data_IF_767223548667
#
_entry.id   IF_767223548667
#
_cell.length_a   1.000
_cell.length_b   1.000
_cell.length_c   1.000
_cell.angle_alpha   90.00
_cell.angle_beta   90.00
_cell.angle_gamma   90.00
#
_symmetry.space_group_name_H-M   'P 1'
#
loop_
_entity.id
_entity.type
_entity.pdbx_description
1 polymer ?
#
# COMPACT_ATOMS: atom_id res chain seq x y z
N UNK A 1 -9.15 9.75 -10.14
CA UNK A 1 -9.46 10.60 -11.53
C UNK A 1 -9.80 11.84 -11.61
N UNK A 2 -9.94 12.78 -10.66
CA UNK A 2 -9.58 14.31 -10.92
C UNK A 2 -8.66 14.70 -11.73
N UNK A 3 -7.15 14.40 -10.85
CA UNK A 3 -6.17 14.77 -12.03
C UNK A 3 -6.01 14.27 -13.14
N UNK A 4 -6.25 13.11 -13.53
CA UNK A 4 -6.76 12.29 -15.36
C UNK A 4 -7.89 13.42 -15.81
N UNK A 5 -8.45 13.54 -15.00
CA UNK A 5 -9.91 14.54 -15.36
C UNK A 5 -8.99 15.67 -15.98
N UNK A 6 -8.15 16.49 -15.19
CA UNK A 6 -7.46 17.54 -15.72
C UNK A 6 -6.29 17.11 -16.64
N UNK A 7 -6.12 16.48 -17.35
CA UNK A 7 -5.18 15.63 -18.42
C UNK A 7 -3.93 15.30 -17.80
N UNK A 8 -3.70 15.05 -16.82
CA UNK A 8 -2.38 14.72 -15.95
C UNK A 8 -2.53 13.20 -16.74
N UNK A 9 -1.56 12.71 -17.36
CA UNK A 9 -1.48 11.85 -17.87
C UNK A 9 -0.23 10.33 -16.93
N UNK A 10 0.64 10.99 -15.93
CA UNK A 10 1.29 10.53 -14.80
C UNK A 10 0.55 11.56 -13.28
N UNK A 11 0.91 10.63 -12.50
CA UNK A 11 0.87 11.14 -10.95
C UNK A 11 1.40 10.57 -10.17
N UNK A 12 2.55 11.10 -9.79
CA UNK A 12 3.41 10.50 -8.27
C UNK A 12 2.86 10.62 -7.08
N UNK A 13 2.74 9.71 -6.52
CA UNK A 13 2.31 9.81 -4.81
C UNK A 13 3.49 9.14 -4.19
N UNK A 14 3.81 10.46 -3.01
CA UNK A 14 5.10 10.10 -2.52
C UNK A 14 3.67 9.57 -0.99
N UNK A 15 4.50 8.97 0.16
CA UNK A 15 4.40 8.47 1.18
C UNK A 15 5.35 8.53 2.64
N UNK A 16 5.12 9.28 3.05
CA UNK A 16 6.29 9.50 4.05
C UNK A 16 5.95 8.76 5.83
N UNK A 17 6.88 7.76 5.93
CA UNK A 17 6.91 7.00 7.24
C UNK A 17 6.70 5.59 6.86
N UNK A 18 6.87 4.82 7.41
CA UNK A 18 6.55 3.06 7.61
C UNK A 18 5.20 3.44 8.76
N UNK A 19 4.30 2.56 8.16
CA UNK A 19 2.78 2.97 8.90
C UNK A 19 2.05 2.10 8.00
N UNK A 20 0.56 1.95 8.90
CA UNK A 20 -0.95 1.47 8.53
C UNK A 20 -1.19 2.16 6.97
N UNK A 21 -0.35 3.57 6.89
CA UNK A 21 -1.18 3.99 5.81
C UNK A 21 -0.29 3.84 4.22
N UNK A 22 0.46 3.13 4.40
CA UNK A 22 1.22 2.38 3.40
C UNK A 22 0.47 1.50 2.51
N UNK A 23 -0.09 0.90 3.01
CA UNK A 23 -0.77 -0.40 2.91
C UNK A 23 -2.55 0.17 2.08
N UNK A 24 -3.08 1.70 2.47
CA UNK A 24 -4.14 2.45 2.07
C UNK A 24 -3.12 3.05 0.73
N UNK A 25 -2.02 2.83 0.24
CA UNK A 25 -1.79 3.65 -1.17
C UNK A 25 -1.93 2.56 -2.08
N UNK A 26 -1.61 1.26 -2.16
CA UNK A 26 -2.63 0.09 -2.90
C UNK A 26 -3.75 0.02 -3.80
N UNK A 27 -4.52 1.52 -2.95
CA UNK A 27 -5.91 1.36 -3.21
C UNK A 27 -6.09 2.60 -4.11
N UNK A 28 -4.86 3.27 -4.69
CA UNK A 28 -4.76 4.70 -5.16
C UNK A 28 -3.76 4.22 -6.37
N UNK A 29 -2.79 3.98 -5.87
CA UNK A 29 -1.53 3.64 -6.99
C UNK A 29 -1.77 2.60 -7.82
N UNK A 30 -1.27 2.68 -9.41
CA UNK A 30 -1.39 1.65 -10.48
C UNK A 30 -0.26 0.77 -9.94
N UNK A 31 0.57 1.35 -9.82
CA UNK A 31 2.08 0.85 -9.58
C UNK A 31 1.92 1.43 -8.30
N UNK A 32 3.55 0.34 -7.64
CA UNK A 32 4.32 0.63 -6.65
C UNK A 32 5.53 0.60 -6.39
N UNK A 33 5.91 1.88 -6.93
CA UNK A 33 7.36 1.52 -6.81
C UNK A 33 8.00 1.77 -5.31
N UNK A 34 8.90 0.98 -4.84
CA UNK A 34 9.40 0.65 -3.60
C UNK A 34 11.22 1.14 -3.55
N UNK A 35 11.22 2.69 -2.48
CA UNK A 35 12.47 2.86 -2.60
C UNK A 35 12.93 2.80 -0.94
N UNK A 36 14.29 1.92 -1.05
CA UNK A 36 15.45 1.57 -0.33
C UNK A 36 16.34 2.52 -0.38
N UNK A 37 17.84 1.71 0.85
CA UNK A 37 18.91 2.58 0.25
C UNK A 37 19.75 1.93 1.68
N UNK A 38 20.95 2.57 1.48
CA UNK A 38 22.38 1.81 2.36
C UNK A 38 21.98 2.19 4.13
N UNK A 39 21.49 3.86 4.09
CA UNK A 39 21.97 4.59 5.27
C UNK A 39 20.70 4.18 6.46
N UNK A 40 20.03 3.08 5.76
CA UNK A 40 18.98 2.32 6.71
C UNK A 40 19.34 1.27 7.47
N UNK A 41 19.39 1.07 8.52
CA UNK A 41 20.10 -0.08 9.58
C UNK A 41 18.70 -0.77 9.73
N UNK A 42 19.03 -2.21 9.64
CA UNK A 42 18.44 -3.11 9.51
C UNK A 42 17.04 -3.09 8.88
N UNK A 43 17.15 -3.66 7.33
CA UNK A 43 16.36 -3.87 6.47
C UNK A 43 15.24 -4.59 6.81
N UNK A 44 15.16 -5.61 6.97
CA UNK A 44 14.31 -6.74 7.44
C UNK A 44 13.51 -6.61 8.76
N UNK A 45 12.90 -5.26 9.35
CA UNK A 45 11.95 -5.86 10.24
C UNK A 45 10.54 -6.13 9.46
N UNK A 46 9.85 -7.55 10.14
CA UNK A 46 8.60 -7.94 9.78
C UNK A 46 7.69 -7.36 8.98
N UNK A 47 7.81 -5.89 9.78
CA UNK A 47 6.56 -5.27 9.41
C UNK A 47 6.91 -4.67 7.79
N UNK A 48 8.27 -5.01 7.35
CA UNK A 48 8.77 -4.66 5.18
C UNK A 48 8.38 -5.44 4.77
N UNK A 49 8.27 -6.70 4.95
CA UNK A 49 8.19 -7.88 4.30
C UNK A 49 6.68 -8.06 3.31
N UNK A 50 5.53 -7.83 4.41
CA UNK A 50 4.65 -6.84 3.58
C UNK A 50 4.51 -6.00 2.44
N UNK A 51 4.99 -4.88 1.95
CA UNK A 51 5.45 -4.39 1.56
C UNK A 51 5.88 -5.00 0.43
N UNK A 52 7.60 -5.20 0.69
CA UNK A 52 8.09 -5.65 -0.01
C UNK A 52 7.52 -6.87 -1.29
N UNK A 53 6.34 -7.59 -0.51
CA UNK A 53 5.42 -8.03 -1.85
C UNK A 53 4.32 -7.57 -2.26
N UNK A 54 4.29 -6.52 -1.83
CA UNK A 54 3.19 -5.54 -2.91
C UNK A 54 3.84 -4.46 -3.84
N UNK A 55 5.18 -4.39 -3.58
CA UNK A 55 6.17 -3.66 -4.73
C UNK A 55 6.03 -4.17 -6.67
N UNK A 56 6.10 -3.58 -7.20
CA UNK A 56 6.22 -3.84 -8.26
C UNK A 56 7.42 -3.76 -9.09
N UNK A 57 8.26 -2.87 -8.61
CA UNK A 57 9.32 -2.16 -8.96
C UNK A 57 10.41 -1.92 -7.78
N UNK A 58 11.36 -2.15 -7.19
CA UNK A 58 11.95 -2.06 -6.15
C UNK A 58 13.50 -0.93 -6.74
N UNK A 59 13.66 -0.08 -5.81
CA UNK A 59 15.09 0.83 -6.00
C UNK A 59 15.67 0.78 -4.90
N UNK A 60 17.07 0.79 -5.14
CA UNK A 60 17.77 0.55 -3.72
C UNK A 60 18.45 2.20 -4.60
N UNK A 61 18.04 3.62 -4.04
CA UNK A 61 18.58 4.58 -4.17
C UNK A 61 20.25 5.04 -3.22
N UNK A 62 20.82 5.97 -3.41
CA UNK A 62 22.32 5.86 -3.39
C UNK A 62 23.23 5.12 -3.52
N UNK A 63 23.30 4.56 -4.67
CA UNK A 63 24.43 3.61 -5.74
C UNK A 63 25.74 4.04 -5.25
N UNK A 64 25.73 5.76 -5.72
CA UNK A 64 27.42 6.11 -4.92
C UNK A 64 27.84 5.86 -3.78
N UNK A 65 27.03 5.12 -2.89
CA UNK A 65 27.64 4.86 -0.93
C UNK A 65 28.01 3.58 -1.52
N UNK A 66 29.08 2.83 -0.61
CA UNK A 66 29.19 1.66 -0.10
C UNK A 66 28.24 1.04 0.57
N UNK A 67 28.12 0.25 0.41
CA UNK A 67 27.14 -0.85 1.11
C UNK A 67 25.79 -0.82 0.40
N UNK A 68 25.70 -0.53 -1.00
CA UNK A 68 23.90 -0.43 -1.85
C UNK A 68 23.79 -1.79 -2.47
N UNK A 69 24.92 -2.24 -3.05
CA UNK A 69 24.98 -3.99 -3.51
C UNK A 69 24.58 -4.44 -2.59
N UNK A 70 25.26 -4.91 -1.13
CA UNK A 70 24.54 -5.81 -0.10
C UNK A 70 23.21 -5.53 -0.21
N UNK A 71 22.61 -4.43 0.06
CA UNK A 71 20.96 -3.94 0.46
C UNK A 71 20.10 -4.59 -0.58
N UNK A 72 20.88 -4.50 -1.77
CA UNK A 72 19.67 -5.03 -3.51
C UNK A 72 19.74 -6.69 -2.51
N UNK A 73 21.34 -7.04 -2.41
CA UNK A 73 21.30 -8.27 -2.62
C UNK A 73 20.57 -8.98 -1.39
N UNK A 74 20.36 -8.31 -0.10
CA UNK A 74 19.53 -8.81 0.82
C UNK A 74 18.11 -8.75 0.82
N UNK A 75 17.62 -8.05 0.05
CA UNK A 75 15.94 -7.35 -0.57
C UNK A 75 15.90 -8.59 -1.62
N UNK A 76 16.97 -9.57 -2.30
CA UNK A 76 16.96 -10.34 -3.88
C UNK A 76 17.17 -11.97 -2.64
N UNK A 77 17.31 -12.02 -1.13
CA UNK A 77 17.29 -13.25 -1.20
C UNK A 77 16.31 -13.02 0.10
N UNK A 78 15.66 -12.05 0.27
CA UNK A 78 14.16 -12.34 1.20
C UNK A 78 13.46 -12.54 0.39
N UNK A 79 13.23 -12.10 -1.32
CA UNK A 79 12.17 -12.14 -2.53
C UNK A 79 12.47 -13.77 -2.81
N UNK A 80 13.59 -14.20 -2.43
CA UNK A 80 13.65 -15.46 -3.16
C UNK A 80 12.44 -16.80 -1.98
N UNK A 81 11.90 -16.30 -0.92
CA UNK A 81 11.28 -17.37 -0.57
C UNK A 81 9.45 -16.86 -0.54
N UNK A 82 9.64 -15.81 -1.26
CA UNK A 82 7.84 -15.86 -1.96
C UNK A 82 7.42 -16.88 -3.18
N UNK A 83 6.22 -16.80 -3.04
CA UNK A 83 5.63 -17.86 -4.18
C UNK A 83 5.61 -16.76 -5.55
N UNK A 84 5.65 -15.62 -5.84
CA UNK A 84 5.85 -14.78 -6.71
C UNK A 84 7.19 -14.94 -7.71
N UNK A 85 6.64 -14.58 -8.77
CA UNK A 85 7.92 -14.07 -10.09
C UNK A 85 8.70 -12.89 -9.21
N UNK A 86 9.91 -12.94 -9.30
CA UNK A 86 10.96 -12.31 -8.89
C UNK A 86 10.46 -10.80 -9.33
N UNK A 87 10.37 -9.51 -8.29
CA UNK A 87 9.79 -8.22 -8.81
C UNK A 87 11.37 -7.45 -9.02
N UNK A 88 11.77 -7.12 -9.77
CA UNK A 88 12.61 -5.90 -9.95
C UNK A 88 13.44 -5.23 -9.61
N UNK A 89 14.39 -5.18 -9.40
CA UNK A 89 15.45 -4.53 -8.67
C UNK A 89 16.46 -4.00 -8.93
N UNK A 90 16.35 -2.13 -9.11
CA UNK A 90 17.26 -1.58 -9.72
C UNK A 90 18.24 -0.96 -8.65
N UNK A 91 19.67 -0.82 -8.93
CA UNK A 91 20.17 0.23 -7.61
C UNK A 91 20.11 1.53 -8.89
N UNK A 92 19.94 2.77 -8.02
CA UNK A 92 19.98 3.82 -8.61
C UNK A 92 20.62 4.59 -7.62
N UNK A 93 21.45 6.46 -8.61
CA UNK A 93 21.98 7.02 -7.68
C UNK A 93 20.86 8.60 -8.23
N UNK A 94 20.11 8.53 -7.63
CA UNK A 94 19.01 10.25 -7.58
C UNK A 94 20.07 11.25 -7.72
N UNK A 95 20.77 11.37 -6.91
CA UNK A 95 22.05 12.46 -7.37
C UNK A 95 23.00 12.11 -8.57
N UNK A 96 23.35 11.35 -8.94
CA UNK A 96 24.03 10.79 -10.40
C UNK A 96 23.22 10.58 -11.86
N UNK A 97 22.11 10.77 -11.23
CA UNK A 97 20.98 10.23 -12.36
C UNK A 97 21.48 8.68 -12.68
N UNK A 98 22.71 7.90 -12.38
CA UNK A 98 23.15 6.55 -12.47
C UNK A 98 21.98 5.61 -11.92
N UNK A 99 21.43 4.99 -13.36
CA UNK A 99 20.25 3.83 -13.26
C UNK A 99 18.77 4.05 -13.32
N UNK A 100 18.70 6.08 -13.18
CA UNK A 100 17.44 5.87 -13.44
C UNK A 100 16.60 6.36 -14.41
N UNK A 101 17.25 5.88 -15.43
CA UNK A 101 16.59 5.76 -17.40
C UNK A 101 15.95 4.49 -16.81
N UNK A 102 16.88 2.96 -16.84
CA UNK A 102 16.34 1.97 -16.53
C UNK A 102 15.19 1.52 -15.74
N UNK A 103 15.21 2.50 -14.78
CA UNK A 103 14.23 2.58 -13.39
C UNK A 103 12.75 2.57 -14.34
N UNK A 104 12.62 3.93 -14.51
CA UNK A 104 11.95 4.49 -15.09
C UNK A 104 11.02 4.16 -16.83
N UNK A 105 11.95 2.95 -17.40
CA UNK A 105 11.57 2.36 -18.57
C UNK A 105 11.24 1.14 -18.17
N UNK A 106 11.60 0.65 -16.95
CA UNK A 106 10.37 -0.97 -16.39
C UNK A 106 9.42 -0.13 -15.69
N UNK A 107 9.24 0.83 -15.13
CA UNK A 107 8.06 1.50 -14.98
C UNK A 107 6.82 1.38 -15.54
N UNK A 108 7.18 1.85 -16.75
CA UNK A 108 6.56 2.03 -18.25
C UNK A 108 6.02 0.58 -19.07
N UNK A 109 7.07 0.03 -19.29
CA UNK A 109 6.76 -1.27 -19.43
C UNK A 109 6.12 -2.01 -18.75
N UNK A 110 5.82 -1.50 -17.84
CA UNK A 110 4.53 -2.36 -16.30
C UNK A 110 3.13 -2.66 -16.88
N UNK A 111 2.98 -3.17 -17.79
CA UNK A 111 1.27 -3.36 -17.99
C UNK A 111 0.54 -3.14 -17.18
N UNK A 112 -0.80 -2.64 -17.41
CA UNK A 112 -1.97 -3.03 -15.85
C UNK A 112 -2.11 -4.26 -15.23
N UNK A 113 -1.66 -4.22 -14.30
CA UNK A 113 -2.09 -5.55 -13.22
C UNK A 113 -3.52 -5.72 -12.86
N UNK A 114 -4.26 -6.44 -13.42
CA UNK A 114 -5.54 -7.16 -13.25
C UNK A 114 -5.55 -7.57 -11.88
N UNK A 115 -4.65 -8.06 -10.63
CA UNK A 115 -5.42 -8.48 -9.59
C UNK A 115 -5.33 -6.93 -9.18
N UNK A 116 -4.41 -5.89 -9.30
CA UNK A 116 -4.34 -4.55 -8.45
C UNK A 116 -6.02 -4.39 -8.54
N UNK A 117 -6.90 -4.13 -9.15
CA UNK A 117 -8.25 -3.55 -9.28
C UNK A 117 -8.63 -4.38 -8.14
N UNK A 118 -8.79 -5.40 -8.00
CA UNK A 118 -9.67 -6.53 -7.00
C UNK A 118 -9.17 -5.74 -5.92
N UNK A 119 -8.00 -5.82 -5.46
CA UNK A 119 -6.97 -5.40 -4.30
C UNK A 119 -7.62 -4.06 -4.02
N UNK A 120 -7.68 -3.18 -4.99
CA UNK A 120 -8.07 -1.52 -5.00
C UNK A 120 -9.53 -1.53 -4.24
N UNK A 121 -10.28 -2.52 -4.95
CA UNK A 121 -11.81 -1.94 -4.05
C UNK A 121 -12.16 -3.61 -3.17
N UNK A 122 -11.16 -4.19 -3.09
CA UNK A 122 -10.95 -4.58 -1.18
C UNK A 122 -10.41 -3.16 -0.23
N UNK A 123 -9.83 -2.66 -0.52
CA UNK A 123 -9.42 -1.78 0.23
C UNK A 123 -10.46 -0.35 0.57
N UNK A 124 -10.80 -0.26 -0.75
CA UNK A 124 -11.89 0.84 -0.64
C UNK A 124 -13.49 0.31 0.18
N UNK A 125 -13.66 -1.15 -0.03
CA UNK A 125 -14.50 -1.45 0.52
C UNK A 125 -14.35 -1.36 2.12
N UNK A 126 -13.05 -1.88 2.28
CA UNK A 126 -12.51 -2.10 3.99
C UNK A 126 -12.82 -0.44 4.52
N UNK A 127 -12.14 0.25 3.87
CA UNK A 127 -11.89 1.67 4.68
C UNK A 127 -13.49 2.30 4.63
N UNK A 128 -14.34 2.26 3.70
CA UNK A 128 -15.54 2.60 3.63
C UNK A 128 -16.19 2.51 4.97
N UNK A 129 -16.50 0.70 4.63
CA UNK A 129 -16.56 0.12 6.17
C UNK A 129 -16.16 0.76 7.28
N UNK A 130 -14.86 0.82 7.60
CA UNK A 130 -14.34 1.63 8.82
C UNK A 130 -14.62 2.80 9.16
N UNK A 131 -14.96 3.73 7.88
CA UNK A 131 -15.49 4.54 7.88
C UNK A 131 -17.14 5.14 8.24
N UNK A 132 -18.03 3.94 7.96
CA UNK A 132 -19.16 4.25 8.33
C UNK A 132 -19.27 3.84 9.93
N UNK A 133 -18.59 2.70 9.92
CA UNK A 133 -18.60 1.74 11.37
C UNK A 133 -18.11 3.09 12.78
N UNK A 134 -17.03 4.10 12.11
CA UNK A 134 -16.82 5.53 13.30
C UNK A 134 -17.74 6.52 13.13
N UNK A 135 -18.39 6.56 12.50
CA UNK A 135 -19.30 7.78 12.31
C UNK A 135 -20.23 7.41 12.77
N UNK A 136 -20.63 5.96 13.18
CA UNK A 136 -22.11 5.26 13.29
C UNK A 136 -22.67 6.20 14.14
N UNK A 137 -24.32 6.59 14.11
CA UNK A 137 -24.38 7.60 15.94
C UNK A 137 -24.33 6.84 17.26
N UNK A 138 -24.70 5.75 16.94
CA UNK A 138 -24.84 4.16 17.85
C UNK A 138 -22.94 4.30 18.34
N UNK A 139 -22.15 4.16 17.95
CA UNK A 139 -21.27 3.72 18.37
C UNK A 139 -20.97 3.57 19.77
N UNK A 140 -20.18 5.01 20.28
CA UNK A 140 -20.57 4.96 21.87
C UNK A 140 -21.38 4.23 23.25
N UNK A 141 -22.81 4.02 22.75
CA UNK A 141 -23.41 3.00 23.21
C UNK A 141 -22.94 1.86 22.95
N UNK A 142 -22.85 1.39 21.77
CA UNK A 142 -22.30 -0.24 21.33
C UNK A 142 -21.04 -0.55 22.23
N UNK A 143 -20.03 0.66 22.20
CA UNK A 143 -18.91 0.77 23.09
C UNK A 143 -19.11 0.66 24.43
N UNK A 144 -19.81 1.18 25.33
CA UNK A 144 -20.01 1.22 26.85
C UNK A 144 -20.60 -0.13 27.01
N UNK A 145 -21.85 -0.70 25.95
CA UNK A 145 -22.66 -1.70 25.81
C UNK A 145 -21.54 -3.03 26.20
N UNK A 146 -20.46 -3.36 25.39
CA UNK A 146 -19.73 -4.00 24.87
C UNK A 146 -18.18 -4.28 26.39
N UNK A 147 -18.08 -2.87 26.98
CA UNK A 147 -17.33 -2.57 28.00
C UNK A 147 -17.81 -3.26 29.05
N UNK A 148 -19.45 -2.75 29.36
CA UNK A 148 -20.11 -3.65 30.66
C UNK A 148 -20.45 -4.80 30.34
N UNK A 149 -20.15 -5.98 29.10
CA UNK A 149 -20.66 -6.78 28.59
C UNK A 149 -22.02 -7.53 28.32
N UNK A 150 -23.00 -6.27 28.48
CA UNK A 150 -23.96 -6.70 27.93
C UNK A 150 -24.70 -7.08 26.39
N UNK A 151 -23.16 -6.86 25.82
CA UNK A 151 -23.56 -7.23 24.57
C UNK A 151 -22.54 -8.12 23.81
N UNK A 152 -22.14 -9.16 22.93
CA UNK A 152 -21.31 -9.14 22.44
C UNK A 152 -20.89 -8.38 20.99
N UNK A 153 -19.24 -8.84 20.80
CA UNK A 153 -18.82 -7.89 19.44
C UNK A 153 -19.79 -8.80 18.18
N UNK A 154 -20.29 -9.64 18.36
CA UNK A 154 -21.36 -10.07 17.02
C UNK A 154 -22.69 -9.97 16.87
N UNK A 155 -22.79 -9.28 18.42
CA UNK A 155 -24.18 -8.28 18.53
C UNK A 155 -24.33 -6.97 17.59
N UNK A 156 -23.27 -6.43 18.36
CA UNK A 156 -22.57 -5.07 18.19
C UNK A 156 -22.93 -5.32 16.76
N UNK A 157 -22.04 -5.84 15.96
CA UNK A 157 -21.70 -5.93 14.41
C UNK A 157 -23.42 -5.91 14.34
N UNK A 158 -24.22 -6.85 14.32
CA UNK A 158 -25.28 -7.38 13.65
C UNK A 158 -25.96 -6.38 13.47
N UNK A 159 -26.26 -5.63 14.64
CA UNK A 159 -27.08 -4.03 15.45
C UNK A 159 -26.79 -2.99 14.67
N UNK A 160 -25.21 -2.48 14.32
CA UNK A 160 -24.94 -1.51 13.49
C UNK A 160 -25.16 -1.88 12.31
N UNK A 161 -24.60 -3.16 11.77
CA UNK A 161 -24.83 -3.11 10.02
C UNK A 161 -26.07 -3.40 9.54
N UNK A 162 -27.02 -3.48 10.47
CA UNK A 162 -28.48 -3.06 9.73
C UNK A 162 -29.00 -1.74 9.86
N UNK A 163 -28.31 -1.29 10.55
CA UNK A 163 -28.78 0.21 10.30
C UNK A 163 -27.09 1.30 9.92
N UNK A 164 -26.59 0.57 8.95
CA UNK A 164 -25.65 1.31 7.83
C UNK A 164 -26.38 1.76 6.24
N UNK A 165 -26.53 3.19 6.74
CA UNK A 165 -26.98 3.40 5.13
C UNK A 165 -25.63 3.93 4.48
N UNK A 166 -25.10 2.79 3.58
CA UNK A 166 -23.95 3.10 2.69
C UNK A 166 -24.12 4.34 1.95
N UNK A 167 -25.30 5.06 1.88
CA UNK A 167 -25.66 6.39 1.11
C UNK A 167 -25.41 5.97 -0.27
N UNK A 168 -25.56 4.62 -0.86
CA UNK A 168 -25.27 4.28 -2.29
C UNK A 168 -26.53 4.95 -2.81
N UNK A 169 -26.28 6.39 -3.92
CA UNK A 169 -26.50 6.41 -4.79
C UNK A 169 -27.05 5.64 -5.98
N UNK A 170 -28.40 4.91 -6.07
CA UNK A 170 -28.49 4.42 -7.41
C UNK A 170 -28.53 5.01 -8.79
N UNK A 171 -27.14 5.49 -8.71
CA UNK A 171 -27.04 5.83 -10.55
C UNK A 171 -26.60 4.84 -11.23
N UNK A 172 -27.48 4.23 -11.96
CA UNK A 172 -27.04 3.27 -13.39
C UNK A 172 -26.70 3.80 -13.89
#
# INVERSE_FOLDING_TARGET
NVLSACGWSRVIIETVGAGQSEFQIIAFADRILLIDGPDRGDIIQAEKAGILELADVIAINKADLPNSQAVADSIKIALQFGESDPTPIHTVSAIEGTGVGELMAEIENLGPDPNRKALRFRELLISSWNAALLTHPQIDLHLEKLCDGSITVSDAIQSMGSLMDFGVDSHD
#
